data_IF_216641534349
#
_entry.id   IF_216641534349
#
_cell.length_a   1.000
_cell.length_b   1.000
_cell.length_c   1.000
_cell.angle_alpha   90.00
_cell.angle_beta   90.00
_cell.angle_gamma   90.00
#
_symmetry.space_group_name_H-M   'P 1'
#
loop_
_entity.id
_entity.type
_entity.pdbx_description
1 polymer ?
#
# COMPACT_ATOMS: atom_id res chain seq x y z
N UNK A 1 15.19 18.88 -24.51
CA UNK A 1 16.48 18.26 -24.09
C UNK A 1 16.08 16.95 -24.15
N UNK A 2 16.72 15.95 -24.86
CA UNK A 2 16.61 14.39 -24.44
C UNK A 2 17.82 14.07 -24.08
N UNK A 3 17.51 13.31 -23.16
CA UNK A 3 18.58 11.99 -22.95
C UNK A 3 18.14 10.56 -23.61
N UNK A 4 18.96 10.13 -24.62
CA UNK A 4 18.83 8.26 -24.97
C UNK A 4 19.27 8.11 -24.68
N UNK A 5 19.40 6.76 -23.89
CA UNK A 5 20.21 5.34 -24.02
C UNK A 5 20.24 5.66 -22.69
N UNK A 6 20.06 5.39 -21.30
CA UNK A 6 20.24 5.29 -20.03
C UNK A 6 18.96 3.84 -19.82
N UNK A 7 19.32 2.42 -19.25
CA UNK A 7 18.43 1.80 -19.45
C UNK A 7 17.95 2.03 -17.77
N UNK A 8 16.41 2.19 -17.80
CA UNK A 8 15.34 2.31 -16.42
C UNK A 8 15.60 1.17 -15.78
N UNK A 9 16.56 0.94 -15.60
CA UNK A 9 16.88 -0.10 -13.50
C UNK A 9 18.00 0.01 -12.98
N UNK A 10 17.94 0.52 -11.78
CA UNK A 10 18.97 0.01 -10.81
C UNK A 10 18.29 -1.28 -9.74
N UNK A 11 17.41 -1.51 -9.84
CA UNK A 11 16.91 -2.83 -9.40
C UNK A 11 17.71 -4.07 -9.59
N UNK A 12 18.50 -4.15 -9.52
CA UNK A 12 19.54 -5.46 -9.89
C UNK A 12 19.94 -5.32 -8.14
N UNK A 13 19.38 -5.39 -6.93
CA UNK A 13 19.77 -5.85 -5.91
C UNK A 13 20.32 -6.94 -5.65
N UNK A 14 21.60 -7.75 -6.18
CA UNK A 14 22.04 -9.14 -4.98
C UNK A 14 22.17 -9.13 -4.35
N UNK A 15 21.24 -9.26 -3.35
CA UNK A 15 21.67 -9.94 -1.99
C UNK A 15 20.93 -11.27 -1.62
N UNK A 16 22.04 -12.12 -1.32
CA UNK A 16 21.60 -13.32 -1.17
C UNK A 16 20.36 -14.26 -0.44
N UNK A 17 19.82 -15.07 -0.50
CA UNK A 17 19.55 -15.93 0.68
C UNK A 17 18.69 -15.31 1.73
N UNK A 18 17.84 -14.63 1.83
CA UNK A 18 16.73 -14.28 2.90
C UNK A 18 16.36 -13.62 2.31
N UNK A 19 15.09 -13.44 2.50
CA UNK A 19 13.40 -12.43 2.36
C UNK A 19 13.52 -11.04 3.43
N UNK A 20 14.62 -10.13 2.82
CA UNK A 20 14.75 -8.99 3.83
C UNK A 20 12.99 -8.72 3.98
N UNK A 21 13.03 -8.27 4.98
CA UNK A 21 11.84 -7.60 6.09
C UNK A 21 11.99 -6.28 5.34
N UNK A 22 10.74 -5.85 4.53
CA UNK A 22 11.11 -4.22 4.13
C UNK A 22 11.27 -3.37 5.05
N UNK A 23 11.80 -2.15 4.72
CA UNK A 23 12.05 -0.87 5.85
C UNK A 23 10.78 -0.34 6.25
N UNK A 24 9.81 -0.78 6.03
CA UNK A 24 8.46 -0.48 5.73
C UNK A 24 7.64 0.13 7.35
N UNK A 25 7.23 1.15 7.64
CA UNK A 25 5.94 1.92 8.31
C UNK A 25 5.41 0.46 8.70
N UNK A 26 5.01 0.25 9.90
CA UNK A 26 4.10 -1.01 10.37
C UNK A 26 2.67 -0.87 9.41
N UNK A 27 1.88 0.48 9.09
CA UNK A 27 1.22 0.00 8.11
C UNK A 27 1.10 -0.11 6.88
N UNK A 28 2.24 0.58 6.64
CA UNK A 28 2.79 -0.08 4.95
C UNK A 28 2.83 -1.77 5.32
N UNK A 29 3.46 -1.60 5.91
CA UNK A 29 3.38 -3.40 6.03
C UNK A 29 2.03 -4.38 5.99
N UNK A 30 1.61 -3.53 6.81
CA UNK A 30 0.06 -4.27 7.03
C UNK A 30 -0.40 -4.44 5.42
N UNK A 31 -0.67 -2.94 4.94
CA UNK A 31 -1.04 -2.54 3.51
C UNK A 31 -0.14 -3.61 2.53
N UNK A 32 1.16 -4.14 2.81
CA UNK A 32 1.36 -5.12 1.60
C UNK A 32 1.13 -6.72 1.91
N UNK A 33 1.16 -6.71 2.87
CA UNK A 33 0.39 -8.39 3.79
C UNK A 33 -0.88 -8.20 3.32
N UNK A 34 -1.75 -7.36 3.08
CA UNK A 34 -3.17 -7.07 2.23
C UNK A 34 -3.07 -7.78 1.29
N UNK A 35 -2.09 -6.88 0.33
CA UNK A 35 -1.61 -7.18 -0.90
C UNK A 35 -1.38 -8.57 -1.62
N UNK A 36 -0.37 -8.68 -0.84
CA UNK A 36 0.08 -10.03 -1.26
C UNK A 36 -0.41 -11.32 -0.80
N UNK A 37 -1.50 -11.00 0.32
CA UNK A 37 -2.43 -12.42 0.41
C UNK A 37 -3.26 -12.62 0.13
N UNK A 38 -4.04 -11.23 -1.11
CA UNK A 38 -4.91 -11.52 -2.12
C UNK A 38 -4.28 -11.77 -3.50
N UNK A 39 -2.79 -11.38 -3.66
CA UNK A 39 -2.23 -11.65 -4.85
C UNK A 39 -2.13 -13.37 -4.91
N UNK A 40 -1.91 -13.68 -3.23
CA UNK A 40 -1.02 -15.20 -3.93
C UNK A 40 -2.53 -16.20 -3.73
N UNK A 41 -3.73 -15.87 -3.02
CA UNK A 41 -5.19 -16.48 -3.29
C UNK A 41 -5.17 -16.61 -5.31
N UNK A 42 -5.16 -15.35 -5.61
CA UNK A 42 -5.31 -15.28 -6.68
C UNK A 42 -4.71 -16.19 -7.45
N UNK A 43 -3.63 -16.34 -7.38
CA UNK A 43 -2.45 -17.11 -8.05
C UNK A 43 -2.34 -18.26 -7.74
N UNK A 44 -2.90 -18.78 -6.81
CA UNK A 44 -2.93 -20.11 -6.23
C UNK A 44 -3.08 -21.23 -7.02
N UNK A 45 -2.45 -22.48 -6.52
CA UNK A 45 -2.63 -23.35 -7.66
C UNK A 45 -3.41 -24.29 -7.56
N UNK A 46 -4.95 -24.65 -8.96
CA UNK A 46 -5.88 -25.49 -8.36
C UNK A 46 -5.63 -26.49 -9.94
N UNK A 47 -5.63 -27.65 -8.89
CA UNK A 47 -5.67 -29.10 -9.92
C UNK A 47 -6.95 -29.18 -11.14
N UNK A 48 -8.11 -28.71 -10.77
CA UNK A 48 -9.49 -28.59 -11.68
C UNK A 48 -9.75 -27.21 -12.35
N UNK A 49 -8.75 -26.35 -12.54
CA UNK A 49 -9.00 -25.16 -13.41
C UNK A 49 -8.33 -24.14 -13.31
N UNK A 50 -8.13 -23.09 -13.75
CA UNK A 50 -7.48 -21.64 -13.71
C UNK A 50 -7.30 -21.44 -12.65
N UNK A 51 -6.01 -20.93 -12.31
CA UNK A 51 -5.28 -20.69 -10.83
C UNK A 51 -6.57 -19.65 -10.22
N UNK A 52 -6.49 -19.63 -9.03
CA UNK A 52 -7.09 -18.72 -7.69
C UNK A 52 -7.97 -19.80 -7.25
N UNK A 53 -7.94 -19.19 -5.41
CA UNK A 53 -8.74 -19.68 -4.73
C UNK A 53 -9.96 -18.88 -4.43
N UNK A 54 -11.17 -19.69 -4.31
CA UNK A 54 -11.91 -18.57 -3.43
C UNK A 54 -11.97 -17.90 -2.63
N UNK A 55 -12.43 -16.77 -2.06
CA UNK A 55 -12.59 -15.86 -0.63
C UNK A 55 -13.54 -17.67 0.01
N UNK A 56 -14.33 -17.66 -0.25
CA UNK A 56 -14.90 -18.54 0.27
C UNK A 56 -14.56 -19.93 0.63
N UNK A 57 -13.85 -20.43 -0.78
CA UNK A 57 -12.63 -21.39 -0.10
C UNK A 57 -11.66 -20.96 1.38
N UNK A 58 -11.31 -20.32 0.95
CA UNK A 58 -9.99 -19.73 1.74
C UNK A 58 -10.45 -19.89 3.38
N UNK A 59 -12.02 -18.80 3.52
CA UNK A 59 -12.28 -18.83 4.22
C UNK A 59 -13.00 -19.99 5.21
N UNK A 60 -13.78 -21.34 4.12
CA UNK A 60 -13.80 -22.61 4.78
C UNK A 60 -12.53 -23.21 5.76
N UNK A 61 -11.30 -23.05 4.70
CA UNK A 61 -10.65 -23.81 5.22
C UNK A 61 -9.87 -23.43 6.77
N UNK A 62 -9.97 -22.16 6.89
CA UNK A 62 -9.22 -21.13 8.10
C UNK A 62 -10.83 -21.46 9.14
N UNK A 63 -12.14 -21.81 8.55
CA UNK A 63 -13.19 -22.13 9.13
C UNK A 63 -13.79 -20.73 10.14
N UNK A 64 -13.79 -20.10 9.01
CA UNK A 64 -14.11 -18.13 8.98
C UNK A 64 -15.14 -17.88 8.22
N UNK A 65 -15.70 -16.67 8.89
CA UNK A 65 -16.95 -16.09 7.70
C UNK A 65 -15.94 -15.54 6.70
N UNK A 66 -16.81 -15.05 5.31
CA UNK A 66 -16.40 -14.39 4.16
C UNK A 66 -15.23 -13.21 4.61
N UNK A 67 -16.34 -12.62 5.52
CA UNK A 67 -15.40 -11.27 5.66
C UNK A 67 -14.45 -10.72 6.31
N UNK A 68 -14.10 -12.05 6.90
CA UNK A 68 -12.74 -12.44 7.99
C UNK A 68 -11.30 -12.32 6.37
N UNK A 69 -11.39 -12.82 5.92
CA UNK A 69 -10.48 -12.71 4.75
C UNK A 69 -11.00 -11.81 3.90
N UNK A 70 -12.00 -11.48 3.65
CA UNK A 70 -12.19 -9.72 2.92
C UNK A 70 -11.07 -8.95 3.82
N UNK A 71 -11.46 -8.81 5.23
CA UNK A 71 -10.83 -8.10 6.24
C UNK A 71 -9.10 -8.21 5.84
N UNK A 72 -8.69 -9.09 6.01
CA UNK A 72 -7.47 -9.39 5.62
C UNK A 72 -6.79 -9.11 4.53
N UNK A 73 -7.51 -8.87 3.30
CA UNK A 73 -6.99 -8.92 2.09
C UNK A 73 -7.14 -7.36 1.67
N UNK A 74 -8.09 -6.96 2.76
CA UNK A 74 -8.22 -5.15 2.30
C UNK A 74 -6.77 -4.75 3.30
N UNK A 75 -6.55 -4.96 4.42
CA UNK A 75 -5.47 -4.55 5.16
C UNK A 75 -6.63 -4.23 6.54
N UNK A 76 -7.35 -4.41 6.91
CA UNK A 76 -8.36 -4.02 8.27
C UNK A 76 -7.64 -4.87 9.11
N UNK A 77 -7.97 -5.90 8.97
CA UNK A 77 -7.10 -7.01 10.22
C UNK A 77 -5.66 -7.53 9.67
N UNK A 78 -4.56 -7.65 10.35
CA UNK A 78 -3.98 -8.69 10.70
C UNK A 78 -4.15 -10.26 10.11
N UNK A 79 -4.15 -10.91 9.51
CA UNK A 79 -3.90 -12.49 9.74
C UNK A 79 -3.97 -12.98 11.47
N UNK A 80 -4.39 -13.78 12.18
CA UNK A 80 -3.72 -14.56 12.74
C UNK A 80 -2.82 -15.87 12.95
N UNK A 81 -1.86 -15.92 13.94
CA UNK A 81 -0.76 -16.61 13.21
C UNK A 81 -1.40 -18.06 13.08
N UNK A 82 -2.28 -18.85 13.21
CA UNK A 82 -2.89 -20.08 12.93
C UNK A 82 -3.94 -19.85 11.50
N UNK A 83 -4.19 -18.60 10.91
CA UNK A 83 -4.67 -18.53 10.09
C UNK A 83 -3.93 -18.38 8.72
N UNK A 84 -3.07 -17.62 9.28
CA UNK A 84 -1.77 -17.57 8.04
C UNK A 84 -1.14 -18.25 7.95
N UNK A 85 -0.83 -19.73 8.47
CA UNK A 85 -0.47 -20.89 8.25
C UNK A 85 -0.99 -21.59 6.96
N UNK A 86 -2.41 -21.81 7.59
CA UNK A 86 -3.25 -22.30 7.03
C UNK A 86 -3.65 -22.08 5.79
N UNK A 87 -3.76 -20.46 5.35
CA UNK A 87 -3.92 -19.99 4.20
C UNK A 87 -2.54 -19.80 3.22
N UNK A 88 -1.40 -19.42 3.76
CA UNK A 88 -0.18 -19.96 2.85
C UNK A 88 0.12 -21.39 2.63
N UNK A 89 -0.54 -22.19 3.32
CA UNK A 89 -0.36 -23.47 2.73
C UNK A 89 -1.65 -23.88 1.54
N UNK A 90 -2.80 -23.21 2.03
CA UNK A 90 -3.58 -23.54 0.50
C UNK A 90 -3.39 -22.62 -0.55
N UNK A 91 -2.60 -21.46 -0.37
CA UNK A 91 -2.25 -20.74 -1.53
C UNK A 91 -0.66 -21.41 -2.27
N UNK A 92 -0.37 -22.31 -1.76
CA UNK A 92 1.18 -22.71 -2.05
C UNK A 92 2.42 -22.66 -1.89
N UNK A 93 2.09 -21.44 -0.90
CA UNK A 93 3.53 -21.29 -0.52
C UNK A 93 3.99 -21.45 1.00
N UNK A 94 3.89 -22.32 1.66
CA UNK A 94 4.12 -22.98 2.95
C UNK A 94 5.02 -22.23 3.73
N UNK A 95 6.37 -22.59 2.60
CA UNK A 95 7.43 -22.14 3.28
C UNK A 95 7.96 -20.82 3.41
N UNK A 96 6.61 -20.43 2.97
CA UNK A 96 6.68 -18.15 3.22
C UNK A 96 6.38 -17.86 4.82
N UNK A 97 5.41 -19.06 5.41
CA UNK A 97 5.21 -18.56 6.77
C UNK A 97 5.63 -17.74 7.81
N UNK A 98 7.51 -18.21 7.84
CA UNK A 98 8.46 -18.00 9.07
C UNK A 98 8.84 -16.26 8.66
N UNK A 99 8.56 -15.59 7.32
CA UNK A 99 8.32 -14.39 6.69
C UNK A 99 7.59 -14.08 7.43
N UNK A 100 6.08 -14.37 6.81
CA UNK A 100 4.61 -13.73 7.33
C UNK A 100 4.73 -13.07 8.67
N UNK A 101 4.76 -14.60 9.42
CA UNK A 101 5.29 -14.23 11.23
C UNK A 101 5.62 -13.03 11.29
N UNK A 102 6.85 -12.60 10.85
CA UNK A 102 7.87 -11.70 11.57
C UNK A 102 7.25 -10.64 10.76
N UNK A 103 6.70 -10.27 9.37
CA UNK A 103 6.15 -9.41 9.07
C UNK A 103 4.77 -8.70 10.11
N UNK A 104 3.73 -9.51 10.25
CA UNK A 104 3.09 -9.59 11.21
C UNK A 104 3.37 -9.14 12.73
N UNK A 105 4.11 -9.22 13.41
CA UNK A 105 4.57 -9.15 14.35
C UNK A 105 5.55 -7.73 14.31
N UNK A 106 6.05 -7.54 13.81
CA UNK A 106 6.40 -6.24 13.40
C UNK A 106 5.34 -5.34 13.12
N UNK A 107 4.39 -5.29 12.25
CA UNK A 107 3.23 -4.33 11.99
C UNK A 107 2.21 -3.98 13.14
N UNK A 108 2.45 -5.03 14.24
CA UNK A 108 1.61 -5.19 15.25
C UNK A 108 2.66 -4.18 16.60
N UNK A 109 3.67 -4.50 16.51
CA UNK A 109 4.92 -3.77 17.72
C UNK A 109 5.63 -2.53 17.48
N UNK A 110 5.53 -2.14 16.00
CA UNK A 110 5.67 -0.82 15.41
C UNK A 110 5.04 0.45 15.82
N UNK A 111 5.22 1.11 16.24
CA UNK A 111 4.50 2.91 16.06
C UNK A 111 5.26 3.65 15.36
N UNK A 112 4.66 4.36 14.31
CA UNK A 112 5.30 5.08 13.40
C UNK A 112 5.55 6.21 14.03
N UNK A 113 6.95 7.00 14.18
CA UNK A 113 6.96 8.29 15.20
C UNK A 113 6.85 9.30 14.81
N UNK A 114 5.76 8.93 13.99
CA UNK A 114 4.17 10.72 14.04
C UNK A 114 3.42 10.41 15.04
N UNK A 115 3.02 8.73 15.30
CA UNK A 115 2.16 8.64 16.04
C UNK A 115 1.72 9.32 17.78
N UNK A 116 3.11 9.31 18.02
CA UNK A 116 3.05 9.88 19.42
C UNK A 116 3.29 11.27 19.65
N UNK A 117 2.42 12.10 19.06
CA UNK A 117 2.86 13.99 18.78
C UNK A 117 1.79 14.48 17.69
N UNK A 118 1.73 13.74 16.40
CA UNK A 118 0.82 14.16 15.21
C UNK A 118 -0.82 13.61 15.06
N UNK A 119 -1.06 12.67 15.65
CA UNK A 119 -2.45 11.41 16.16
C UNK A 119 -3.12 12.49 16.06
N UNK A 120 -3.26 13.73 16.55
CA UNK A 120 -4.75 14.51 16.58
C UNK A 120 -4.75 15.60 15.56
N UNK A 121 -3.72 15.66 14.80
CA UNK A 121 -3.74 16.73 14.06
C UNK A 121 -3.75 16.15 12.81
N UNK A 122 -3.01 14.91 12.50
CA UNK A 122 -3.38 14.05 11.03
C UNK A 122 -4.46 13.64 11.11
N UNK A 123 -5.20 13.41 9.40
CA UNK A 123 -6.60 12.76 9.54
C UNK A 123 -6.34 11.53 9.01
N UNK A 124 -7.31 10.06 9.32
CA UNK A 124 -6.79 9.15 8.99
C UNK A 124 -7.05 8.70 7.72
N UNK A 125 -7.45 9.43 6.90
CA UNK A 125 -6.99 8.87 5.48
C UNK A 125 -6.00 9.73 5.03
N UNK A 126 -5.03 10.22 5.43
CA UNK A 126 -3.80 10.54 5.46
C UNK A 126 -2.72 9.64 6.04
N UNK A 127 -3.44 8.60 6.68
CA UNK A 127 -2.23 8.06 7.56
C UNK A 127 -1.27 6.84 6.52
N UNK A 128 -2.10 6.39 5.59
CA UNK A 128 -1.48 5.73 4.91
C UNK A 128 -0.28 6.39 4.27
N UNK A 129 -0.76 7.37 3.51
CA UNK A 129 0.88 8.23 2.90
C UNK A 129 2.06 8.19 3.87
N UNK A 130 1.77 8.72 5.00
CA UNK A 130 3.10 9.10 5.79
C UNK A 130 3.76 7.28 6.22
N UNK A 131 3.03 5.88 5.94
CA UNK A 131 3.12 5.49 6.31
C UNK A 131 4.18 4.59 5.14
N UNK A 132 3.78 5.00 4.02
CA UNK A 132 4.34 4.37 2.69
C UNK A 132 5.83 5.54 2.41
N UNK A 133 5.88 6.85 2.86
CA UNK A 133 6.66 7.98 2.53
C UNK A 133 7.72 7.95 3.39
N UNK A 134 7.28 7.18 4.45
CA UNK A 134 8.84 7.06 5.80
C UNK A 134 9.22 5.84 5.42
N UNK A 135 8.78 5.14 4.49
CA UNK A 135 9.64 3.70 3.95
C UNK A 135 9.44 4.04 2.45
N UNK A 136 10.07 5.08 2.01
CA UNK A 136 10.11 5.37 0.67
C UNK A 136 11.69 5.51 0.39
N UNK A 137 12.35 4.54 -0.16
CA UNK A 137 13.94 4.94 -0.61
C UNK A 137 14.00 6.12 -1.46
N UNK A 138 13.17 6.24 -2.01
CA UNK A 138 13.23 7.70 -3.07
C UNK A 138 11.40 7.91 -3.09
N UNK A 139 11.69 9.66 -3.12
CA UNK A 139 10.51 10.51 -3.35
C UNK A 139 10.61 11.16 -4.56
N UNK A 140 9.86 11.44 -5.27
CA UNK A 140 9.71 11.76 -6.48
C UNK A 140 8.34 12.86 -6.57
N UNK A 141 8.12 14.25 -6.38
CA UNK A 141 7.09 15.15 -6.44
C UNK A 141 7.19 15.82 -7.90
N UNK A 142 6.09 16.46 -8.39
CA UNK A 142 5.93 17.24 -9.26
C UNK A 142 4.67 18.06 -9.06
N UNK A 143 5.26 19.63 -8.90
CA UNK A 143 3.87 20.45 -8.16
C UNK A 143 4.11 21.62 -9.57
N UNK A 144 3.26 21.78 -9.98
CA UNK A 144 2.90 22.57 -11.38
C UNK A 144 2.63 23.93 -11.11
N UNK A 145 2.40 24.27 -9.51
CA UNK A 145 1.48 25.43 -9.49
C UNK A 145 2.48 26.51 -8.54
N UNK A 146 2.72 25.21 -7.33
CA UNK A 146 3.74 25.87 -5.99
C UNK A 146 5.21 25.17 -5.94
N UNK A 147 5.40 25.94 -5.47
CA UNK A 147 7.23 25.27 -4.29
C UNK A 147 6.65 24.57 -3.56
N UNK A 148 7.15 22.80 -3.27
CA UNK A 148 6.72 22.05 -2.49
C UNK A 148 7.00 22.78 -0.79
N UNK A 149 5.88 22.47 -0.08
CA UNK A 149 6.39 23.17 1.44
C UNK A 149 7.89 22.82 2.14
N UNK A 150 8.43 22.17 1.81
CA UNK A 150 9.98 21.77 2.58
C UNK A 150 10.83 22.89 1.71
N UNK A 151 10.66 23.27 0.80
CA UNK A 151 11.13 23.81 -0.15
C UNK A 151 10.40 25.49 0.16
N UNK A 152 9.56 25.79 0.79
CA UNK A 152 8.91 27.35 0.84
C UNK A 152 9.88 28.40 1.75
N UNK A 153 9.89 29.33 1.90
CA UNK A 153 10.23 30.11 2.72
C UNK A 153 9.31 30.38 3.33
N UNK A 154 9.51 31.07 4.82
CA UNK A 154 8.09 31.64 5.67
C UNK A 154 7.60 32.52 5.00
N UNK A 155 7.95 33.84 4.14
CA UNK A 155 7.00 34.54 3.42
C UNK A 155 6.24 34.25 2.07
N UNK A 156 7.01 33.23 1.34
CA UNK A 156 5.85 32.63 0.13
C UNK A 156 5.12 32.06 0.87
N UNK A 157 5.54 31.03 1.89
CA UNK A 157 4.55 30.12 2.66
C UNK A 157 3.23 31.00 3.32
N UNK A 158 3.58 32.24 3.74
CA UNK A 158 2.15 32.96 4.40
C UNK A 158 1.45 33.47 2.79
N UNK A 159 2.38 34.14 1.71
CA UNK A 159 1.86 34.08 0.55
C UNK A 159 0.47 33.44 0.23
N UNK A 160 1.04 32.18 0.21
CA UNK A 160 0.22 31.37 -0.20
C UNK A 160 -0.80 30.63 0.59
N UNK A 161 -0.75 30.56 1.78
CA UNK A 161 -1.54 30.91 2.86
C UNK A 161 -2.62 31.80 2.59
N UNK A 162 -2.40 33.06 2.10
CA UNK A 162 -3.59 33.70 2.50
C UNK A 162 -3.85 34.32 0.82
N UNK A 163 -3.48 33.71 -0.21
CA UNK A 163 -4.11 33.13 -1.41
C UNK A 163 -5.06 32.04 -1.48
N UNK A 164 -5.09 30.94 -0.58
CA UNK A 164 -5.89 29.85 -0.74
C UNK A 164 -6.85 30.10 0.53
N UNK A 165 -6.73 30.67 0.80
CA UNK A 165 -8.01 31.50 2.18
C UNK A 165 -9.39 32.29 0.96
N UNK A 166 -8.72 32.37 -0.51
CA UNK A 166 -10.19 32.87 -0.86
C UNK A 166 -10.85 31.36 -1.30
N UNK A 167 -11.71 31.20 -0.98
CA UNK A 167 -13.20 30.08 -1.05
C UNK A 167 -12.54 29.61 -2.56
N UNK A 168 -12.52 27.84 -2.89
CA UNK A 168 -12.56 27.60 -4.24
C UNK A 168 -14.23 27.82 -4.40
N UNK A 169 -14.41 28.66 -5.11
CA UNK A 169 -15.40 28.68 -6.15
C UNK A 169 -15.25 27.31 -6.87
N UNK A 170 -15.65 26.36 -6.42
CA UNK A 170 -15.84 24.99 -6.96
C UNK A 170 -16.63 25.08 -7.76
N UNK A 171 -17.36 26.43 -8.77
CA UNK A 171 -17.91 25.46 -9.97
C UNK A 171 -17.50 24.41 -9.99
N UNK A 172 -18.83 23.35 -9.79
CA UNK A 172 -18.10 21.83 -10.73
C UNK A 172 -17.66 22.17 -11.72
N UNK A 173 -16.47 22.36 -12.28
CA UNK A 173 -15.89 22.28 -13.59
C UNK A 173 -16.55 20.66 -14.26
N UNK A 174 -17.54 20.83 -15.20
CA UNK A 174 -18.30 19.92 -15.70
C UNK A 174 -17.10 19.12 -16.20
N UNK A 175 -17.23 17.55 -15.57
CA UNK A 175 -16.54 15.86 -16.33
C UNK A 175 -16.83 16.05 -17.73
N UNK A 176 -15.73 16.33 -18.81
CA UNK A 176 -16.13 16.23 -19.81
C UNK A 176 -16.89 14.82 -20.04
N UNK A 177 -17.65 14.89 -21.05
CA UNK A 177 -18.59 13.53 -21.16
C UNK A 177 -17.43 12.58 -21.65
N UNK A 178 -17.46 11.28 -20.61
CA UNK A 178 -16.61 9.85 -21.54
C UNK A 178 -16.92 9.72 -22.29
N UNK A 179 -15.91 9.96 -23.54
CA UNK A 179 -16.03 9.48 -24.92
C UNK A 179 -16.06 7.96 -24.86
N UNK A 180 -17.30 7.59 -24.99
CA UNK A 180 -17.08 6.12 -25.14
C UNK A 180 -16.50 5.81 -26.90
N UNK A 181 -16.07 4.76 -26.25
CA UNK A 181 -15.15 4.07 -27.45
C UNK A 181 -15.50 3.86 -28.55
N UNK A 182 -15.65 4.83 -29.93
CA UNK A 182 -16.09 4.40 -30.72
C UNK A 182 -15.95 2.96 -31.61
N UNK A 183 -17.41 1.81 -31.24
CA UNK A 183 -17.02 0.51 -32.25
C UNK A 183 -16.80 0.81 -33.59
N UNK A 184 -15.74 0.88 -34.06
CA UNK A 184 -15.00 0.48 -35.52
C UNK A 184 -14.66 -0.75 -35.94
#
# INVERSE_FOLDING_TARGET
MAYPGEPLSPFVVESGGGAAVPALSPLAIKRWIAIEMRRLREAAPREDGPPGVDVAEAAQRIGKAKTVVHHIETGRNLPAPADLEVLLNLYGVPERTPFFRELVKTAKRGKDWWVNGFDTVVPEWFTLYLGLESAAARISRYDALWIPGPFQTRPYAEALYRARALPPAYERIPLPPRRRPRRR
#
